data_IF_027342566321
#
_entry.id   IF_027342566321
#
_cell.length_a   1.000
_cell.length_b   1.000
_cell.length_c   1.000
_cell.angle_alpha   90.00
_cell.angle_beta   90.00
_cell.angle_gamma   90.00
#
_symmetry.space_group_name_H-M   'P 1'
#
loop_
_entity.id
_entity.type
_entity.pdbx_description
1 polymer ?
#
# COMPACT_ATOMS: atom_id res chain seq x y z
N UNK A 1 5.77 7.76 -42.92
CA UNK A 1 4.85 7.80 -41.59
C UNK A 1 4.55 6.74 -40.85
N UNK A 2 4.44 5.55 -41.28
CA UNK A 2 4.50 4.55 -40.48
C UNK A 2 6.14 4.05 -39.77
N UNK A 3 7.45 4.03 -40.78
CA UNK A 3 8.15 4.42 -40.45
C UNK A 3 8.70 4.92 -39.01
N UNK A 4 8.16 6.43 -39.30
CA UNK A 4 8.52 7.06 -37.96
C UNK A 4 7.84 6.93 -36.67
N UNK A 5 6.50 6.14 -36.84
CA UNK A 5 5.69 5.77 -35.93
C UNK A 5 6.08 4.77 -35.26
N UNK A 6 6.88 3.78 -35.90
CA UNK A 6 7.25 2.47 -35.49
C UNK A 6 8.66 3.02 -34.54
N UNK A 7 9.73 4.01 -35.41
CA UNK A 7 10.79 4.54 -34.71
C UNK A 7 10.62 5.05 -33.21
N UNK A 8 9.43 5.80 -33.08
CA UNK A 8 8.99 6.48 -32.17
C UNK A 8 8.63 5.67 -31.10
N UNK A 9 8.15 4.88 -31.57
CA UNK A 9 7.40 4.24 -30.93
C UNK A 9 8.27 2.63 -30.41
N UNK A 10 9.15 2.75 -30.51
CA UNK A 10 10.37 2.02 -30.46
C UNK A 10 11.52 2.33 -29.29
N UNK A 11 11.57 4.08 -29.59
CA UNK A 11 12.41 5.02 -28.46
C UNK A 11 11.65 4.79 -27.76
N UNK A 12 10.44 5.22 -27.49
CA UNK A 12 9.37 5.14 -26.17
C UNK A 12 9.49 4.18 -25.36
N UNK A 13 9.60 3.09 -26.11
CA UNK A 13 9.88 1.43 -25.73
C UNK A 13 10.60 1.26 -24.96
N UNK A 14 11.98 1.97 -25.57
CA UNK A 14 13.27 1.54 -25.09
C UNK A 14 13.61 2.10 -24.04
N UNK A 15 13.09 3.24 -23.92
CA UNK A 15 13.02 4.51 -23.19
C UNK A 15 12.14 3.87 -21.48
N UNK A 16 11.23 3.70 -22.11
CA UNK A 16 10.64 2.66 -20.63
C UNK A 16 11.12 2.25 -19.98
N UNK A 17 11.68 0.31 -21.09
CA UNK A 17 12.34 -0.35 -20.52
C UNK A 17 13.30 -0.11 -19.32
N UNK A 18 14.52 1.20 -20.08
CA UNK A 18 15.64 1.60 -19.45
C UNK A 18 15.34 2.13 -18.27
N UNK A 19 14.70 3.69 -18.35
CA UNK A 19 14.31 4.73 -17.41
C UNK A 19 13.36 3.59 -16.47
N UNK A 20 12.89 2.85 -16.53
CA UNK A 20 11.59 2.16 -15.87
C UNK A 20 11.56 0.55 -15.92
N UNK A 21 12.94 -0.12 -15.26
CA UNK A 21 13.59 -1.47 -15.64
C UNK A 21 12.39 -2.22 -15.50
N UNK A 22 12.32 -3.23 -16.04
CA UNK A 22 10.96 -4.36 -15.77
C UNK A 22 11.25 -4.82 -13.89
N UNK A 23 10.15 -4.98 -13.55
CA UNK A 23 10.63 -5.96 -12.28
C UNK A 23 10.43 -6.94 -11.58
N UNK A 24 11.26 -7.79 -13.40
CA UNK A 24 11.56 -9.14 -13.38
C UNK A 24 12.90 -9.91 -12.29
N UNK A 25 13.52 -8.82 -11.88
CA UNK A 25 14.61 -9.15 -11.38
C UNK A 25 14.16 -9.22 -9.72
N UNK A 26 13.37 -8.97 -9.42
CA UNK A 26 12.55 -9.11 -8.19
C UNK A 26 12.00 -10.17 -7.66
N UNK A 27 11.81 -10.89 -8.97
CA UNK A 27 11.36 -12.58 -9.06
C UNK A 27 12.55 -13.35 -8.58
N UNK A 28 13.77 -13.54 -7.80
CA UNK A 28 14.57 -13.74 -7.41
C UNK A 28 15.63 -12.98 -6.57
N UNK A 29 15.39 -11.68 -6.78
CA UNK A 29 16.22 -10.68 -5.84
C UNK A 29 15.49 -9.92 -4.55
N UNK A 30 15.80 -9.65 -3.25
CA UNK A 30 15.47 -8.65 -2.73
C UNK A 30 15.53 -7.19 -3.13
N UNK A 31 14.57 -6.09 -2.69
CA UNK A 31 15.06 -4.36 -3.18
C UNK A 31 16.33 -4.23 -1.96
N UNK A 32 17.23 -4.07 -2.11
CA UNK A 32 18.20 -3.77 -1.46
C UNK A 32 17.32 -2.00 -0.77
N UNK A 33 17.25 -1.27 -1.41
CA UNK A 33 16.19 -0.03 -1.01
C UNK A 33 15.22 0.20 -1.88
N UNK A 34 14.10 0.67 -1.66
CA UNK A 34 12.63 0.99 -2.62
C UNK A 34 13.00 2.68 -2.52
N UNK A 35 12.23 2.89 -3.73
CA UNK A 35 12.10 4.33 -3.60
C UNK A 35 11.59 4.86 -2.40
N UNK A 36 10.29 4.54 -1.62
CA UNK A 36 9.89 4.86 -0.45
C UNK A 36 10.70 5.13 0.82
N UNK A 37 11.22 3.71 1.05
CA UNK A 37 12.85 3.93 1.97
C UNK A 37 13.78 5.07 1.43
N UNK A 38 14.36 5.45 0.28
CA UNK A 38 15.28 6.39 -0.16
C UNK A 38 14.47 7.81 0.40
N UNK A 39 13.37 8.27 0.01
CA UNK A 39 12.37 9.41 -0.09
C UNK A 39 12.37 9.28 1.46
N UNK A 40 11.79 8.83 2.52
CA UNK A 40 11.95 8.56 3.93
C UNK A 40 13.38 8.88 4.84
N UNK A 41 14.29 8.59 4.17
CA UNK A 41 15.23 9.33 4.68
C UNK A 41 16.11 10.80 4.08
N UNK A 42 15.58 10.56 2.98
CA UNK A 42 15.61 12.31 2.97
C UNK A 42 14.74 13.49 3.44
N UNK A 43 13.96 12.84 3.75
CA UNK A 43 12.68 13.82 4.93
C UNK A 43 13.40 13.74 6.04
N UNK A 44 14.26 12.64 6.55
CA UNK A 44 14.54 12.94 7.94
C UNK A 44 15.91 13.69 7.92
N UNK A 45 16.99 13.67 6.78
CA UNK A 45 17.83 14.74 6.94
C UNK A 45 17.65 16.04 6.35
N UNK A 46 16.68 16.22 6.56
CA UNK A 46 15.89 17.59 5.48
C UNK A 46 15.24 18.43 7.06
N UNK A 47 15.01 17.54 8.15
CA UNK A 47 14.52 17.82 9.33
C UNK A 47 15.49 18.18 10.30
N UNK A 48 16.55 18.90 10.30
CA UNK A 48 17.33 18.73 11.57
C UNK A 48 17.30 19.32 12.96
N UNK A 49 15.79 19.72 13.45
CA UNK A 49 15.46 20.00 14.54
C UNK A 49 15.37 18.69 15.34
N UNK A 50 14.77 16.98 14.50
CA UNK A 50 14.93 15.88 15.10
C UNK A 50 16.11 15.28 15.32
N UNK A 51 16.97 15.66 14.52
CA UNK A 51 18.47 15.24 15.25
C UNK A 51 18.94 15.51 16.37
N UNK A 52 18.37 16.76 16.85
CA UNK A 52 19.41 17.50 17.81
C UNK A 52 19.07 16.58 19.60
N UNK A 53 17.39 15.87 19.18
CA UNK A 53 16.88 15.26 20.14
C UNK A 53 17.42 13.98 20.71
N UNK A 54 17.91 13.20 19.51
CA UNK A 54 18.63 11.98 19.25
C UNK A 54 19.67 11.38 19.58
N UNK A 55 20.65 12.70 18.79
CA UNK A 55 21.73 12.42 18.54
C UNK A 55 22.26 11.66 17.39
N UNK A 56 21.55 10.15 16.93
CA UNK A 56 22.20 9.31 16.59
C UNK A 56 20.81 9.33 15.13
N UNK A 57 20.26 9.20 13.41
CA UNK A 57 20.14 8.71 13.06
C UNK A 57 19.46 6.84 13.39
N UNK A 58 18.19 6.85 13.55
CA UNK A 58 17.75 5.37 13.90
C UNK A 58 17.83 4.65 12.92
N UNK A 59 19.05 3.49 12.72
CA UNK A 59 19.71 2.68 11.64
C UNK A 59 18.24 1.87 11.38
N UNK A 60 18.43 1.75 10.16
CA UNK A 60 17.31 1.07 9.26
C UNK A 60 17.15 -0.24 9.34
N UNK A 61 15.71 -0.67 9.97
CA UNK A 61 15.65 -1.99 10.22
C UNK A 61 14.83 -2.97 9.14
N UNK A 62 15.82 -3.16 7.90
CA UNK A 62 14.67 -3.90 7.12
C UNK A 62 15.59 -5.26 6.60
N UNK A 63 15.09 -6.21 7.33
CA UNK A 63 15.29 -7.86 6.98
C UNK A 63 14.56 -9.08 6.36
N UNK A 64 14.42 -9.00 5.11
CA UNK A 64 13.55 -9.36 4.24
C UNK A 64 13.87 -10.80 3.85
N UNK A 65 13.07 -11.39 4.06
CA UNK A 65 12.36 -13.18 4.62
C UNK A 65 11.80 -13.55 3.28
N UNK A 66 11.78 -15.11 2.62
CA UNK A 66 10.66 -15.57 2.31
C UNK A 66 9.78 -16.02 3.13
N UNK A 67 8.34 -16.09 2.23
CA UNK A 67 6.99 -16.43 2.85
C UNK A 67 7.30 -17.40 3.65
N UNK A 68 7.79 -18.28 3.43
CA UNK A 68 8.02 -19.51 4.67
C UNK A 68 8.19 -19.38 5.84
N UNK A 69 8.82 -18.45 6.25
CA UNK A 69 9.69 -17.54 7.39
C UNK A 69 8.18 -16.34 7.76
N UNK A 70 7.01 -16.67 7.24
CA UNK A 70 6.18 -15.44 8.06
C UNK A 70 5.15 -16.21 7.99
N UNK A 71 4.78 -16.18 9.06
CA UNK A 71 3.63 -16.61 9.58
C UNK A 71 2.35 -16.86 8.25
N UNK A 72 1.57 -17.78 8.23
CA UNK A 72 0.31 -17.59 7.50
C UNK A 72 -1.10 -16.31 7.79
N UNK A 73 -1.24 -16.84 8.83
CA UNK A 73 -2.27 -15.63 9.49
C UNK A 73 -1.40 -13.92 9.52
N UNK A 74 -0.25 -13.76 9.31
CA UNK A 74 -0.19 -12.68 8.72
C UNK A 74 -0.39 -12.01 7.04
N UNK A 75 -0.20 -13.26 6.43
CA UNK A 75 -0.75 -12.95 5.27
C UNK A 75 -2.58 -12.98 5.13
N UNK A 76 -2.74 -13.48 6.00
CA UNK A 76 -4.38 -13.49 6.12
C UNK A 76 -4.55 -11.92 6.65
N UNK A 77 -3.75 -11.40 7.77
CA UNK A 77 -4.40 -9.97 8.55
C UNK A 77 -3.84 -9.40 7.47
N UNK A 78 -3.04 -8.90 6.46
CA UNK A 78 -2.82 -8.04 5.63
C UNK A 78 -3.91 -8.11 4.07
N UNK A 79 -3.81 -9.01 4.01
CA UNK A 79 -5.31 -9.25 2.90
C UNK A 79 -6.78 -8.99 3.37
N UNK A 80 -7.38 -9.34 4.67
CA UNK A 80 -8.28 -8.99 5.41
C UNK A 80 -8.31 -7.38 5.24
N UNK A 81 -7.23 -6.72 5.71
CA UNK A 81 -6.63 -5.27 5.90
C UNK A 81 -6.75 -4.40 4.46
N UNK A 82 -5.95 -4.75 3.42
CA UNK A 82 -5.79 -4.26 2.91
C UNK A 82 -6.48 -4.43 0.97
N UNK A 83 -6.63 -5.44 0.81
CA UNK A 83 -6.95 -6.24 -0.12
C UNK A 83 -7.72 -7.62 -0.04
N UNK A 84 -8.93 -7.53 0.27
CA UNK A 84 -9.84 -8.77 0.41
C UNK A 84 -9.82 -9.71 -1.17
N UNK A 85 -9.79 -8.90 -1.78
CA UNK A 85 -9.99 -9.38 -3.27
C UNK A 85 -8.61 -8.91 -4.08
N UNK A 86 -7.48 -9.78 -3.70
CA UNK A 86 -6.10 -9.77 -4.17
C UNK A 86 -5.85 -11.01 -5.16
N UNK A 87 -5.93 -12.04 -4.95
CA UNK A 87 -6.07 -12.90 -5.99
C UNK A 87 -6.78 -12.83 -6.71
N UNK A 88 -8.39 -12.15 -6.77
CA UNK A 88 -9.31 -11.99 -7.91
C UNK A 88 -9.34 -10.87 -9.05
N UNK A 89 -8.07 -9.84 -8.68
CA UNK A 89 -8.02 -8.78 -9.29
C UNK A 89 -6.58 -8.84 -10.00
N UNK A 90 -6.33 -8.10 -11.47
CA UNK A 90 -5.04 -8.23 -11.98
C UNK A 90 -4.26 -7.25 -11.24
N UNK A 91 -3.79 -6.99 -10.73
CA UNK A 91 -3.10 -5.11 -9.77
C UNK A 91 -3.79 -4.07 -10.23
N UNK A 92 -5.07 -3.89 -10.33
CA UNK A 92 -6.21 -3.41 -10.08
C UNK A 92 -7.59 -3.98 -9.92
N UNK A 93 -8.09 -3.49 -8.99
CA UNK A 93 -9.23 -3.78 -8.32
C UNK A 93 -10.30 -2.60 -8.74
N UNK A 94 -10.92 -2.95 -9.87
CA UNK A 94 -11.91 -2.34 -11.00
C UNK A 94 -13.37 -2.12 -10.26
N UNK A 95 -13.90 -3.63 -9.87
CA UNK A 95 -14.89 -2.99 -8.97
C UNK A 95 -14.91 -2.44 -7.52
N UNK A 96 -13.61 -2.46 -6.66
CA UNK A 96 -13.71 -1.19 -5.75
C UNK A 96 -13.26 0.04 -6.10
N UNK A 97 -12.44 0.03 -7.60
CA UNK A 97 -13.24 1.30 -8.44
C UNK A 97 -14.44 1.97 -8.12
N UNK A 98 -15.38 0.88 -8.73
CA UNK A 98 -16.40 1.50 -9.19
C UNK A 98 -17.40 1.69 -8.18
N UNK A 99 -17.35 1.07 -7.00
CA UNK A 99 -18.23 1.35 -5.53
C UNK A 99 -17.15 2.66 -5.07
N UNK A 100 -16.37 2.66 -4.65
CA UNK A 100 -15.94 4.09 -4.44
C UNK A 100 -15.79 4.84 -5.37
N UNK A 101 -16.46 5.12 -6.15
CA UNK A 101 -16.47 5.87 -7.45
C UNK A 101 -18.34 6.46 -7.21
N UNK A 102 -18.84 5.15 -6.44
CA UNK A 102 -20.35 5.26 -6.56
C UNK A 102 -21.08 4.69 -8.08
N UNK A 103 -20.21 4.36 -8.45
CA UNK A 103 -20.77 3.75 -9.67
C UNK A 103 -21.72 2.62 -9.66
N UNK A 104 -23.01 2.65 -9.99
CA UNK A 104 -24.62 1.60 -9.52
C UNK A 104 -24.31 0.93 -10.96
N UNK A 105 -23.91 1.17 -12.02
CA UNK A 105 -24.64 -0.02 -12.95
C UNK A 105 -23.51 -1.37 -13.19
N UNK A 106 -24.22 -2.76 -13.48
CA UNK A 106 -23.17 -3.33 -13.71
C UNK A 106 -22.46 -3.43 -14.91
N UNK A 107 -23.35 -3.02 -15.77
CA UNK A 107 -22.43 -2.76 -17.60
C UNK A 107 -22.23 -1.53 -17.58
N UNK A 108 -21.55 -0.90 -18.51
CA UNK A 108 -21.31 0.32 -19.34
C UNK A 108 -20.82 0.14 -20.80
N UNK A 109 -22.23 0.15 -21.12
CA UNK A 109 -21.38 0.49 -23.11
C UNK A 109 -21.84 1.76 -23.22
N UNK A 110 -20.56 2.16 -23.98
CA UNK A 110 -20.17 3.31 -24.84
C UNK A 110 -21.67 4.13 -25.71
N UNK A 111 -22.48 3.53 -26.23
CA UNK A 111 -23.36 3.49 -26.80
C UNK A 111 -24.76 4.27 -26.16
N UNK A 112 -24.35 3.72 -25.08
CA UNK A 112 -25.49 4.34 -24.14
C UNK A 112 -25.58 5.60 -23.76
N UNK A 113 -26.41 6.48 -23.71
CA UNK A 113 -26.25 8.18 -23.33
C UNK A 113 -26.19 8.10 -22.10
N UNK A 114 -27.56 7.42 -21.03
CA UNK A 114 -27.12 7.36 -19.41
C UNK A 114 -26.14 6.57 -19.38
N UNK A 115 -25.50 5.56 -19.50
CA UNK A 115 -24.28 5.20 -19.14
C UNK A 115 -23.21 6.16 -19.36
N UNK A 116 -22.65 6.98 -20.32
CA UNK A 116 -22.13 8.25 -20.63
C UNK A 116 -22.49 9.34 -19.55
N UNK A 117 -23.41 9.40 -19.45
CA UNK A 117 -24.15 10.54 -18.54
C UNK A 117 -23.55 10.49 -16.98
N UNK A 118 -23.90 9.00 -16.66
CA UNK A 118 -23.52 8.54 -15.23
C UNK A 118 -21.93 8.62 -15.02
N UNK A 119 -21.34 7.76 -15.81
CA UNK A 119 -19.71 8.47 -15.58
C UNK A 119 -19.49 9.38 -15.57
N UNK A 120 -20.18 10.77 -16.82
CA UNK A 120 -19.56 11.79 -16.20
C UNK A 120 -19.57 12.71 -14.99
N UNK A 121 -21.25 12.18 -14.34
CA UNK A 121 -21.70 12.69 -13.19
C UNK A 121 -20.81 11.86 -11.82
N UNK A 122 -20.11 10.60 -12.17
CA UNK A 122 -19.43 9.93 -11.09
C UNK A 122 -18.05 10.61 -11.16
N UNK A 123 -17.49 10.58 -12.70
CA UNK A 123 -15.77 11.68 -12.78
C UNK A 123 -15.83 12.98 -11.66
N UNK A 124 -17.23 13.56 -12.38
CA UNK A 124 -17.39 15.19 -11.59
C UNK A 124 -17.09 14.96 -10.59
N UNK A 125 -17.85 14.16 -9.62
CA UNK A 125 -17.95 13.57 -8.11
C UNK A 125 -16.35 13.50 -7.50
N UNK A 126 -15.98 12.56 -8.28
CA UNK A 126 -14.60 11.91 -8.11
C UNK A 126 -13.63 13.05 -8.16
N UNK A 127 -13.63 13.82 -8.75
CA UNK A 127 -12.79 14.79 -9.45
C UNK A 127 -13.12 15.87 -7.90
N UNK A 128 -14.41 16.65 -7.76
CA UNK A 128 -14.82 17.36 -6.39
C UNK A 128 -14.09 16.51 -5.24
N UNK A 129 -14.15 15.32 -4.97
CA UNK A 129 -14.23 14.62 -3.71
C UNK A 129 -12.36 14.16 -4.15
N UNK A 130 -11.33 14.26 -5.07
CA UNK A 130 -10.31 13.72 -5.28
C UNK A 130 -9.49 13.52 -3.85
N UNK A 131 -9.51 14.52 -2.84
CA UNK A 131 -8.28 14.06 -1.73
C UNK A 131 -9.75 13.68 -0.94
N UNK A 132 -10.52 12.86 -1.33
CA UNK A 132 -11.64 12.13 0.12
C UNK A 132 -11.70 10.46 -0.70
N UNK A 133 -11.70 10.58 -1.90
CA UNK A 133 -11.39 8.93 -2.54
C UNK A 133 -10.04 8.62 -2.05
N UNK A 134 -10.35 7.63 -0.81
CA UNK A 134 -9.34 6.71 -0.27
C UNK A 134 -9.56 5.11 -0.28
N UNK A 135 -8.77 4.19 -0.28
CA UNK A 135 -9.66 2.57 0.28
C UNK A 135 -9.27 1.95 -1.11
N UNK A 136 -9.38 2.55 -2.42
CA UNK A 136 -9.37 1.59 -3.54
C UNK A 136 -8.18 1.01 -4.43
N UNK A 137 -6.81 1.19 -3.55
CA UNK A 137 -5.47 0.91 -3.76
C UNK A 137 -5.43 -0.68 -3.70
N UNK A 138 -5.02 -1.38 -4.35
CA UNK A 138 -4.52 -2.85 -4.25
C UNK A 138 -3.26 -3.11 -3.66
N UNK A 139 -3.10 -4.14 -3.30
CA UNK A 139 -1.46 -4.25 -2.47
C UNK A 139 -0.64 -4.39 -3.40
N UNK A 140 -1.14 -4.66 -4.93
CA UNK A 140 0.15 -4.72 -6.13
C UNK A 140 0.05 -2.88 -6.36
N UNK A 141 -0.81 -2.05 -6.16
CA UNK A 141 -0.54 -0.70 -6.61
C UNK A 141 0.49 -0.04 -5.47
N UNK A 142 -0.05 -0.83 -3.97
CA UNK A 142 0.94 -0.54 -2.97
C UNK A 142 2.15 -0.52 -3.24
N UNK A 143 2.63 -2.30 -3.48
CA UNK A 143 4.36 -2.42 -4.28
C UNK A 143 4.86 -1.78 -4.92
N UNK A 144 3.87 -1.15 -6.06
CA UNK A 144 4.17 -0.65 -7.32
C UNK A 144 5.00 0.98 -6.53
N UNK A 145 3.73 1.70 -5.50
CA UNK A 145 4.29 2.75 -5.54
C UNK A 145 5.82 2.61 -4.31
N UNK A 146 6.01 1.85 -3.61
CA UNK A 146 6.91 1.80 -2.79
C UNK A 146 7.95 1.30 -3.12
N UNK A 147 8.41 0.51 -4.24
CA UNK A 147 9.57 0.06 -4.96
C UNK A 147 9.99 1.23 -6.36
N UNK A 148 8.54 2.11 -6.41
CA UNK A 148 9.40 2.88 -7.76
C UNK A 148 8.64 4.08 -7.73
N UNK A 149 7.80 4.91 -7.21
CA UNK A 149 6.95 5.97 -7.16
C UNK A 149 7.61 7.05 -6.03
N UNK A 150 8.09 8.30 -6.25
CA UNK A 150 8.44 9.34 -5.47
C UNK A 150 6.47 9.51 -4.98
N UNK A 151 6.48 10.31 -3.96
CA UNK A 151 5.43 10.80 -3.26
C UNK A 151 4.39 12.08 -3.94
N UNK A 152 5.04 12.65 -5.03
CA UNK A 152 4.59 13.51 -5.87
C UNK A 152 2.84 12.89 -6.20
N UNK A 153 2.39 14.58 -5.60
CA UNK A 153 0.90 14.62 -5.92
C UNK A 153 0.16 14.72 -7.40
N UNK A 154 0.98 14.43 -8.32
CA UNK A 154 0.61 14.35 -9.92
C UNK A 154 -0.19 13.18 -10.10
N UNK A 155 -1.54 13.52 -11.06
CA UNK A 155 -2.22 12.93 -11.61
C UNK A 155 -1.69 11.36 -12.33
N UNK A 156 -0.66 11.65 -13.32
CA UNK A 156 0.59 10.83 -13.93
C UNK A 156 1.05 9.88 -12.74
N UNK A 157 1.18 10.49 -11.96
CA UNK A 157 1.65 9.52 -10.83
C UNK A 157 0.89 8.04 -10.77
N UNK A 158 -0.76 8.28 -10.62
CA UNK A 158 -1.47 7.55 -10.39
C UNK A 158 -1.67 6.57 -11.36
N UNK A 159 -1.38 7.34 -13.19
CA UNK A 159 -1.64 5.73 -13.97
C UNK A 159 -0.17 5.05 -14.26
N UNK A 160 1.14 6.00 -13.88
CA UNK A 160 2.20 5.17 -13.51
C UNK A 160 2.28 4.49 -12.38
N UNK A 161 1.33 4.59 -10.99
CA UNK A 161 1.34 3.13 -10.34
C UNK A 161 0.34 2.39 -10.91
N UNK A 162 -0.44 2.49 -11.71
CA UNK A 162 -1.71 0.98 -12.61
C UNK A 162 -0.58 0.38 -13.48
N UNK A 163 0.68 1.06 -13.84
CA UNK A 163 1.17 0.24 -14.88
C UNK A 163 1.88 -0.59 -14.42
N UNK A 164 2.57 0.32 -13.44
CA UNK A 164 3.69 -0.65 -13.09
C UNK A 164 2.91 -1.61 -12.47
N UNK A 165 1.86 -1.98 -11.46
CA UNK A 165 1.21 -3.15 -10.80
C UNK A 165 1.08 -4.16 -11.62
N UNK A 166 0.56 -3.78 -13.70
CA UNK A 166 0.26 -3.97 -14.25
C UNK A 166 1.66 -5.15 -14.17
N UNK A 167 2.24 -4.73 -14.23
CA UNK A 167 3.62 -5.08 -15.00
C UNK A 167 4.73 -5.80 -13.41
N UNK A 168 4.02 -5.68 -12.38
CA UNK A 168 4.45 -6.24 -11.37
C UNK A 168 3.76 -7.73 -11.52
N UNK A 169 2.48 -7.95 -11.87
CA UNK A 169 1.26 -8.89 -12.40
C UNK A 169 2.10 -9.97 -13.02
N UNK A 170 2.76 -9.02 -14.24
CA UNK A 170 2.75 -10.21 -15.47
C UNK A 170 4.05 -10.74 -15.29
N UNK A 171 5.32 -10.16 -14.52
CA UNK A 171 6.63 -10.51 -14.17
C UNK A 171 6.53 -11.68 -12.97
N UNK A 172 5.67 -11.16 -12.01
CA UNK A 172 5.56 -11.76 -10.60
C UNK A 172 5.04 -12.60 -10.11
N UNK A 173 4.18 -12.74 -10.45
CA UNK A 173 2.48 -13.39 -9.77
C UNK A 173 2.84 -12.96 -8.67
N UNK A 174 1.27 -13.66 -7.70
CA UNK A 174 0.16 -13.02 -6.54
C UNK A 174 1.29 -13.43 -5.12
N UNK A 175 1.68 -14.44 -5.42
CA UNK A 175 2.72 -14.88 -4.29
C UNK A 175 3.93 -13.66 -4.36
N UNK A 176 4.60 -13.55 -4.90
CA UNK A 176 5.57 -13.03 -4.79
C UNK A 176 5.80 -11.43 -4.74
N UNK A 177 4.47 -10.85 -5.16
CA UNK A 177 3.60 -9.45 -5.11
C UNK A 177 3.73 -9.62 -3.60
N UNK A 178 2.74 -10.60 -2.99
CA UNK A 178 2.49 -10.62 -2.12
C UNK A 178 3.72 -11.18 -0.48
N UNK A 179 4.47 -11.60 -0.90
CA UNK A 179 5.79 -11.80 -0.33
C UNK A 179 7.01 -10.16 -0.04
N UNK A 180 7.06 -9.94 -1.57
CA UNK A 180 7.75 -8.36 -1.46
C UNK A 180 7.13 -7.68 -0.83
N UNK A 181 5.61 -7.32 -0.24
CA UNK A 181 5.14 -6.31 -0.06
C UNK A 181 5.40 -6.55 1.48
N UNK A 182 5.28 -7.60 1.61
CA UNK A 182 5.06 -7.94 3.16
C UNK A 182 6.98 -7.70 3.99
N UNK A 183 7.55 -7.46 3.01
CA UNK A 183 9.34 -7.05 2.85
C UNK A 183 9.57 -5.58 3.08
N UNK A 184 8.53 -4.95 2.22
CA UNK A 184 9.25 -3.46 1.62
C UNK A 184 8.27 -2.50 2.69
N UNK A 185 7.01 -2.99 2.65
CA UNK A 185 6.03 -2.21 3.56
C UNK A 185 6.58 -1.31 5.02
N UNK A 186 6.29 0.11 5.29
CA UNK A 186 6.51 0.52 6.43
C UNK A 186 5.57 0.61 7.46
N UNK A 187 6.32 0.08 8.31
CA UNK A 187 5.36 -0.35 9.36
C UNK A 187 5.76 0.24 11.39
N UNK A 188 6.37 1.42 10.47
CA UNK A 188 6.98 2.41 11.88
C UNK A 188 8.49 2.86 11.67
N UNK A 189 8.57 4.56 11.86
CA UNK A 189 9.70 4.47 12.02
C UNK A 189 11.17 4.21 11.70
N UNK A 190 11.50 3.86 10.43
CA UNK A 190 12.79 3.24 9.82
C UNK A 190 12.49 1.92 9.78
N UNK A 191 11.04 0.80 10.40
CA UNK A 191 10.70 -0.06 10.03
C UNK A 191 10.62 -0.61 9.13
N UNK A 192 11.16 -1.32 8.62
CA UNK A 192 10.76 -1.62 7.18
C UNK A 192 10.56 -3.15 6.91
N UNK A 193 9.39 -3.89 6.64
CA UNK A 193 8.85 -5.58 6.66
C UNK A 193 8.87 -5.56 7.38
N UNK A 194 8.08 -7.37 7.41
CA UNK A 194 6.89 -7.79 8.69
C UNK A 194 8.34 -8.33 9.34
N UNK A 195 9.27 -9.22 8.94
CA UNK A 195 10.42 -9.13 10.20
C UNK A 195 11.13 -8.00 10.87
N UNK A 196 11.52 -7.37 10.35
CA UNK A 196 11.86 -6.32 11.24
C UNK A 196 11.19 -5.91 12.55
N UNK A 197 9.69 -5.46 11.97
CA UNK A 197 8.65 -5.21 12.52
C UNK A 197 8.11 -5.95 14.05
N UNK A 198 8.05 -7.55 13.63
CA UNK A 198 8.20 -8.38 14.86
C UNK A 198 9.04 -8.71 15.72
N UNK A 199 10.60 -8.56 15.29
CA UNK A 199 11.64 -8.30 15.80
C UNK A 199 11.74 -7.23 16.83
N UNK A 200 11.19 -6.08 16.32
CA UNK A 200 11.05 -4.59 17.08
C UNK A 200 9.96 -4.72 17.99
N UNK A 201 8.88 -4.85 17.79
CA UNK A 201 7.99 -4.99 18.62
C UNK A 201 7.10 -6.11 19.62
N UNK A 202 7.71 -7.34 18.64
CA UNK A 202 7.36 -8.51 19.83
C UNK A 202 8.33 -8.90 20.24
N UNK A 203 9.96 -9.10 19.86
CA UNK A 203 10.77 -9.45 20.12
C UNK A 203 11.52 -11.46 19.80
N UNK A 204 10.42 -11.62 18.67
CA UNK A 204 10.64 -12.72 18.08
C UNK A 204 10.39 -12.57 16.70
N UNK A 205 10.83 -13.42 15.57
CA UNK A 205 10.61 -13.85 14.18
C UNK A 205 8.85 -13.72 13.76
N UNK A 206 8.71 -13.34 12.77
CA UNK A 206 7.44 -13.45 11.79
C UNK A 206 6.97 -14.59 11.91
N UNK A 207 7.78 -15.58 11.74
CA UNK A 207 7.42 -16.94 11.76
C UNK A 207 6.14 -17.51 12.90
N UNK A 208 6.61 -16.92 14.12
CA UNK A 208 6.33 -17.12 15.24
C UNK A 208 4.62 -15.53 15.66
N UNK A 209 4.69 -15.19 14.51
CA UNK A 209 3.42 -13.92 14.72
C UNK A 209 2.34 -15.14 14.85
N UNK A 210 1.48 -14.89 16.26
CA UNK A 210 -0.02 -14.96 16.71
C UNK A 210 -0.81 -13.99 15.66
N UNK A 211 -2.24 -14.38 16.22
CA UNK A 211 -3.26 -13.38 15.25
C UNK A 211 -3.01 -11.93 15.31
N UNK A 212 -3.31 -12.15 17.13
CA UNK A 212 -3.16 -10.18 17.57
C UNK A 212 -1.90 -9.30 17.00
N UNK A 213 -0.72 -10.12 17.09
CA UNK A 213 0.21 -9.70 16.73
C UNK A 213 0.30 -9.35 14.94
N UNK A 214 -0.14 -9.82 13.94
CA UNK A 214 -0.57 -10.16 12.87
C UNK A 214 -1.55 -9.10 12.86
N UNK A 215 -2.34 -9.23 13.32
CA UNK A 215 -3.42 -8.08 13.38
C UNK A 215 -3.00 -7.12 13.74
N UNK A 216 -2.27 -6.69 14.76
CA UNK A 216 -1.36 -5.16 15.19
C UNK A 216 -0.68 -4.70 14.57
N UNK A 217 0.48 -5.41 13.41
CA UNK A 217 1.21 -4.86 12.62
C UNK A 217 0.20 -4.70 11.16
N UNK A 218 -0.89 -5.42 10.62
CA UNK A 218 -1.87 -5.06 9.07
C UNK A 218 -2.53 -3.90 9.87
N UNK A 219 -3.02 -3.29 11.22
CA UNK A 219 -3.39 -2.36 11.65
C UNK A 219 -2.84 -0.70 11.33
N UNK A 220 -1.34 -1.52 12.03
CA UNK A 220 -0.46 -0.32 11.24
C UNK A 220 -0.13 0.58 9.91
N UNK A 221 -0.92 -0.34 9.29
CA UNK A 221 -0.22 0.24 7.69
C UNK A 221 -1.32 1.19 7.31
N UNK A 222 -1.56 1.71 7.52
CA UNK A 222 -2.92 3.39 7.18
C UNK A 222 -1.34 4.35 7.46
N UNK A 223 -0.96 3.98 8.63
CA UNK A 223 -0.33 5.14 9.41
C UNK A 223 0.46 4.83 10.34
N UNK A 224 1.69 4.44 9.30
CA UNK A 224 2.79 3.48 10.29
C UNK A 224 3.46 4.65 11.76
N UNK A 225 4.01 6.11 10.94
CA UNK A 225 4.59 7.12 11.99
C UNK A 225 3.96 7.30 13.17
N UNK A 226 2.04 7.15 12.87
CA UNK A 226 1.45 7.76 13.91
C UNK A 226 0.74 6.77 14.93
N UNK A 227 0.69 5.58 14.67
CA UNK A 227 0.06 4.50 15.39
C UNK A 227 0.59 3.05 14.94
N UNK A 228 1.32 2.78 15.91
CA UNK A 228 1.86 1.10 15.79
C UNK A 228 2.04 0.57 17.09
N UNK A 229 2.23 -0.41 17.73
CA UNK A 229 2.64 -1.70 18.59
C UNK A 229 4.17 -0.25 19.59
N UNK A 230 4.45 -0.04 19.12
CA UNK A 230 5.27 1.33 20.20
C UNK A 230 5.17 2.43 20.25
N UNK A 231 3.93 3.24 19.56
CA UNK A 231 3.77 4.53 19.17
C UNK A 231 2.11 4.93 19.29
N UNK A 232 1.77 5.72 19.95
CA UNK A 232 0.05 5.76 20.01
C UNK A 232 -0.69 4.89 19.76
N UNK A 233 -0.95 3.20 20.45
CA UNK A 233 -1.45 2.34 19.66
C UNK A 233 -2.66 2.41 19.36
N UNK A 234 -4.06 3.71 20.06
CA UNK A 234 -4.86 3.11 19.99
C UNK A 234 -5.97 3.16 18.75
N UNK A 235 -5.45 3.92 17.87
CA UNK A 235 -5.82 3.96 16.02
C UNK A 235 -5.60 2.43 15.54
N UNK A 236 -4.16 1.50 15.91
CA UNK A 236 -3.18 0.46 15.68
C UNK A 236 -4.30 -0.90 16.19
N UNK A 237 -5.04 -0.31 17.46
CA UNK A 237 -5.64 -1.59 17.93
C UNK A 237 -6.76 -1.67 18.00
N UNK A 238 -7.90 -0.65 17.84
CA UNK A 238 -9.27 -0.61 16.95
C UNK A 238 -8.84 -1.04 15.75
N UNK A 239 -7.98 -1.13 14.61
CA UNK A 239 -8.32 -1.82 13.76
C UNK A 239 -7.53 -2.92 13.85
N UNK A 240 -7.11 -3.34 14.31
CA UNK A 240 -6.65 -4.90 15.20
C UNK A 240 -7.72 -5.82 15.24
N UNK A 241 -8.50 -5.24 16.51
CA UNK A 241 -10.07 -5.48 16.76
C UNK A 241 -10.79 -5.99 15.24
N UNK A 242 -11.12 -5.21 14.45
CA UNK A 242 -11.66 -5.15 13.64
C UNK A 242 -11.01 -6.31 12.41
N UNK A 243 -9.78 -6.85 12.26
CA UNK A 243 -8.70 -7.46 11.49
C UNK A 243 -9.30 -8.88 11.82
N UNK A 244 -9.22 -8.83 13.69
CA UNK A 244 -9.22 -10.33 14.34
C UNK A 244 -11.12 -11.01 14.19
N UNK A 245 -11.83 -10.00 13.83
CA UNK A 245 -12.96 -10.51 14.10
C UNK A 245 -13.55 -10.71 12.54
N UNK A 246 -13.00 -9.87 11.58
CA UNK A 246 -13.02 -10.25 10.28
C UNK A 246 -12.30 -11.73 9.98
N UNK A 247 -11.25 -11.78 10.07
CA UNK A 247 -10.68 -13.30 10.43
C UNK A 247 -11.35 -14.54 10.84
N UNK A 248 -12.46 -13.93 11.84
CA UNK A 248 -13.17 -14.86 13.17
C UNK A 248 -14.13 -15.15 11.96
N UNK A 249 -14.64 -14.31 11.03
CA UNK A 249 -15.62 -14.61 10.37
C UNK A 249 -16.56 -13.71 10.33
N UNK A 250 -16.81 -12.50 11.39
CA UNK A 250 -17.80 -11.67 11.64
C UNK A 250 -17.73 -10.75 10.66
N UNK A 251 -19.11 -10.26 9.87
CA UNK A 251 -19.32 -9.41 8.95
C UNK A 251 -18.79 -8.04 9.29
N UNK A 252 -17.57 -7.61 9.37
CA UNK A 252 -17.40 -5.85 9.85
C UNK A 252 -16.66 -5.48 8.72
N UNK A 253 -17.30 -4.26 8.70
CA UNK A 253 -16.28 -3.02 7.59
C UNK A 253 -15.11 -3.11 8.56
N UNK A 254 -13.86 -2.98 7.33
CA UNK A 254 -12.29 -2.28 8.02
C UNK A 254 -12.47 -0.63 7.45
N UNK A 255 -12.43 0.24 8.31
CA UNK A 255 -12.48 1.84 8.06
C UNK A 255 -10.73 1.91 7.05
N UNK A 256 -10.50 2.52 6.00
CA UNK A 256 -9.27 2.76 5.60
C UNK A 256 -8.46 4.02 5.48
N UNK A 257 -9.98 4.52 6.51
CA UNK A 257 -9.22 6.33 6.38
C UNK A 257 -9.59 6.24 8.41
N UNK A 258 -8.63 7.35 8.37
CA UNK A 258 -9.28 7.92 9.62
C UNK A 258 -10.13 9.02 10.01
N UNK A 259 -10.84 9.34 8.84
CA UNK A 259 -12.09 10.34 8.86
C UNK A 259 -13.18 9.53 9.32
N UNK A 260 -13.10 7.75 8.87
CA UNK A 260 -14.31 6.83 9.55
C UNK A 260 -13.75 6.55 10.96
N UNK A 261 -13.22 6.93 11.55
CA UNK A 261 -12.71 6.90 13.04
C UNK A 261 -13.41 7.38 14.21
N UNK A 262 -14.13 6.21 15.06
CA UNK A 262 -15.32 7.28 16.17
C UNK A 262 -14.24 8.23 16.67
N UNK A 263 -15.11 8.86 17.26
CA UNK A 263 -14.51 10.45 17.74
C UNK A 263 -13.86 10.21 18.87
N UNK A 264 -13.63 8.78 20.23
CA UNK A 264 -13.18 8.89 20.74
C UNK A 264 -11.58 7.87 20.44
N UNK A 265 -11.51 7.49 19.10
CA UNK A 265 -10.11 7.02 18.47
C UNK A 265 -9.48 8.12 18.40
N UNK A 266 -10.02 9.27 17.81
CA UNK A 266 -9.45 10.60 17.40
C UNK A 266 -9.06 11.42 18.59
N UNK A 267 -9.60 11.19 19.88
CA UNK A 267 -9.43 12.10 20.61
C UNK A 267 -7.67 11.98 21.39
N UNK A 268 -7.58 10.13 21.24
CA UNK A 268 -6.42 9.75 21.65
C UNK A 268 -5.26 10.06 21.29
N UNK A 269 -5.50 10.97 19.88
CA UNK A 269 -3.95 11.42 19.02
C UNK A 269 -3.65 12.97 19.57
N UNK A 270 -5.17 13.31 20.03
CA UNK A 270 -4.98 15.44 20.16
C UNK A 270 -4.61 15.42 21.35
N UNK A 271 -4.25 14.60 22.14
CA UNK A 271 -4.46 14.86 23.90
C UNK A 271 -2.66 15.19 24.13
N UNK A 272 -1.73 15.14 23.12
CA UNK A 272 -0.25 14.98 23.40
C UNK A 272 0.49 15.94 22.75
N UNK A 273 0.08 16.96 21.81
CA UNK A 273 0.70 17.86 21.05
C UNK A 273 1.08 19.05 21.65
#
# INVERSE_FOLDING_TARGET
MRRLFLAAFAVLFAWLWFVWPPPVWYRWAWPGQTAFMAMRRGQENDAPQRREQTGVLPSRLYRPVPREQIAPVMRSAVLVAEDHRFYLNAGIDYQEIREALGYRRDEFHWTNARDRAELGRVLGRAWARRNRIRGASTITQQLAKNLYLSPSRNPLRKLKEALTAWRLEYWLGKERILELYLNVVELGPEVWGVESASQKYFGHSARRLSLDEAAALAGTLPFPLKSNPGYHPGRMHWRQSMIVRRIRGEAVEIPRDTADLPDSVKADTTSRE
#
